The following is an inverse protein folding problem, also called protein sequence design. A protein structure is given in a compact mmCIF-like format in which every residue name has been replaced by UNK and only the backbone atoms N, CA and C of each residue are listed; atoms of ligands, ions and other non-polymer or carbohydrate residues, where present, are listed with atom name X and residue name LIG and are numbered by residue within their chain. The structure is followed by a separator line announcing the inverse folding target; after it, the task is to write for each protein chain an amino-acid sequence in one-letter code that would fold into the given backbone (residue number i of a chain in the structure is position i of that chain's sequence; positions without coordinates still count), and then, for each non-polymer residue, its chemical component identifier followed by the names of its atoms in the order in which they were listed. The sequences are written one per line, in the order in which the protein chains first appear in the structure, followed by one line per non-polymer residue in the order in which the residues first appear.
data_IF_062619384832
#
_entry.id   IF_062619384832
#
_cell.length_a   1.000
_cell.length_b   1.000
_cell.length_c   1.000
_cell.angle_alpha   90.00
_cell.angle_beta   90.00
_cell.angle_gamma   90.00
#
_symmetry.space_group_name_H-M   'P 1'
#
loop_
_entity.id
_entity.type
_entity.pdbx_description
1 polymer ?
#
# COMPACT_ATOMS: atom_id res chain seq x y z
N UNK A 1 -16.15 13.00 2.58
CA UNK A 1 -14.62 12.74 1.86
C UNK A 1 -13.83 14.06 1.82
N UNK A 2 -14.32 15.30 1.30
CA UNK A 2 -12.94 15.93 1.10
C UNK A 2 -13.54 17.19 2.69
N UNK A 3 -14.39 16.71 3.32
CA UNK A 3 -14.16 17.65 4.74
C UNK A 3 -12.85 16.96 5.82
N UNK A 4 -12.94 17.80 6.50
CA UNK A 4 -11.97 17.54 7.59
C UNK A 4 -12.27 16.37 8.14
N UNK A 5 -10.77 15.28 8.60
CA UNK A 5 -11.03 14.12 8.61
C UNK A 5 -11.05 13.73 10.85
N UNK A 6 -10.58 12.63 10.87
CA UNK A 6 -10.92 12.28 12.50
C UNK A 6 -9.37 11.92 13.76
N UNK A 7 -8.46 12.40 12.79
CA UNK A 7 -6.98 12.47 13.27
C UNK A 7 -6.97 13.50 13.73
N UNK A 8 -7.86 14.43 13.49
CA UNK A 8 -7.37 15.34 14.70
C UNK A 8 -6.18 16.87 13.51
N UNK A 9 -6.13 16.33 12.35
CA UNK A 9 -5.49 17.33 11.39
C UNK A 9 -5.92 18.25 11.09
N UNK A 10 -5.69 18.78 9.73
CA UNK A 10 -6.41 19.83 8.31
C UNK A 10 -6.43 18.62 7.38
N UNK A 11 -6.13 16.98 7.44
CA UNK A 11 -6.03 16.39 6.51
C UNK A 11 -7.55 16.33 6.36
N UNK A 12 -8.18 16.05 4.91
CA UNK A 12 -9.83 15.48 4.34
C UNK A 12 -9.54 14.08 4.85
N UNK A 13 -10.68 13.58 4.98
CA UNK A 13 -11.27 12.22 5.66
C UNK A 13 -10.79 11.26 4.74
N UNK A 14 -10.41 11.49 3.54
CA UNK A 14 -9.96 10.29 2.81
C UNK A 14 -8.39 10.01 2.72
N UNK A 15 -7.90 11.30 3.41
CA UNK A 15 -6.45 10.95 3.66
C UNK A 15 -6.42 10.54 4.88
N UNK A 16 -6.99 10.46 5.98
CA UNK A 16 -7.43 10.00 7.37
C UNK A 16 -7.50 8.31 7.16
N UNK A 17 -8.63 8.13 6.45
CA UNK A 17 -8.80 6.94 6.10
C UNK A 17 -7.74 5.98 5.57
N UNK A 18 -7.05 6.52 4.32
CA UNK A 18 -5.96 5.69 3.37
C UNK A 18 -4.71 5.54 4.82
N UNK A 19 -4.50 6.99 5.30
CA UNK A 19 -3.32 6.47 6.20
C UNK A 19 -3.67 5.38 7.28
N UNK A 20 -4.93 5.43 7.77
CA UNK A 20 -5.15 4.58 8.76
C UNK A 20 -4.89 2.98 8.22
N UNK A 21 -5.33 2.77 6.74
CA UNK A 21 -5.58 1.58 6.04
C UNK A 21 -4.09 0.92 5.92
N UNK A 22 -3.05 1.90 5.23
CA UNK A 22 -1.66 1.51 5.28
C UNK A 22 -1.00 1.55 6.56
N UNK A 23 -1.47 1.96 7.93
CA UNK A 23 -0.85 1.89 8.85
C UNK A 23 -1.16 0.14 9.16
N UNK A 24 -2.80 -0.36 8.77
CA UNK A 24 -2.99 -1.34 9.17
C UNK A 24 -2.63 -2.79 7.99
N UNK A 25 -2.05 -2.31 7.04
CA UNK A 25 -1.84 -3.10 5.63
C UNK A 25 -0.57 -4.12 6.29
N UNK A 26 0.41 -3.95 6.96
CA UNK A 26 1.53 -4.41 6.95
C UNK A 26 0.73 -5.71 8.07
N UNK A 27 -0.56 -5.11 9.43
CA UNK A 27 -0.27 -6.48 10.09
C UNK A 27 -1.39 -7.13 9.22
N UNK A 28 -2.34 -6.71 8.30
CA UNK A 28 -2.84 -7.44 7.74
C UNK A 28 -2.51 -8.75 6.18
N UNK A 29 -1.26 -8.33 5.93
CA UNK A 29 -0.36 -9.06 5.22
C UNK A 29 0.48 -10.08 6.21
N UNK A 30 0.93 -9.40 7.31
CA UNK A 30 1.36 -10.46 8.22
C UNK A 30 0.66 -11.59 8.52
N UNK A 31 -1.03 -10.96 8.61
CA UNK A 31 -1.63 -11.99 9.16
C UNK A 31 -2.39 -13.42 7.86
N UNK A 32 -2.27 -12.68 6.94
CA UNK A 32 -2.19 -13.41 5.89
C UNK A 32 -1.00 -14.45 5.38
N UNK A 33 0.22 -14.38 5.63
CA UNK A 33 1.28 -15.22 5.85
C UNK A 33 1.32 -16.14 7.28
N UNK A 34 0.44 -15.65 7.84
CA UNK A 34 0.62 -16.57 8.80
C UNK A 34 -0.62 -17.73 9.20
N UNK A 35 -1.18 -17.56 7.84
CA UNK A 35 -2.32 -18.33 7.27
C UNK A 35 -1.77 -19.89 6.89
N UNK A 36 -0.62 -19.18 5.64
CA UNK A 36 0.24 -20.19 5.04
C UNK A 36 1.34 -20.89 6.18
N UNK A 37 1.90 -20.15 6.99
CA UNK A 37 2.56 -20.83 7.91
C UNK A 37 1.75 -22.16 9.19
N UNK A 38 0.20 -21.76 9.13
CA UNK A 38 -0.41 -22.76 9.48
C UNK A 38 -1.25 -23.13 8.18
N UNK A 39 -0.39 -23.75 7.40
CA UNK A 39 -0.63 -24.51 5.93
C UNK A 39 -2.37 -24.19 5.47
N UNK A 40 -2.94 -22.97 6.45
CA UNK A 40 -3.91 -22.71 5.66
C UNK A 40 -4.14 -22.39 4.21
N UNK A 41 -3.59 -22.85 3.17
CA UNK A 41 -3.10 -22.03 1.81
C UNK A 41 -4.59 -21.69 1.13
N UNK A 42 -5.96 -22.23 1.37
CA UNK A 42 -6.70 -21.73 0.66
C UNK A 42 -7.00 -19.92 1.27
N UNK A 43 -7.55 -20.43 2.59
CA UNK A 43 -7.78 -18.97 3.41
C UNK A 43 -6.46 -18.02 3.01
N UNK A 44 -4.89 -18.39 3.31
CA UNK A 44 -4.05 -17.41 2.68
C UNK A 44 -4.36 -16.76 1.27
N UNK A 45 -4.23 -17.50 0.39
CA UNK A 45 -4.84 -17.36 -1.17
C UNK A 45 -5.92 -16.48 -0.97
N UNK A 46 -7.43 -16.56 -0.61
CA UNK A 46 -8.35 -15.48 -0.43
C UNK A 46 -7.88 -14.30 0.14
N UNK A 47 -7.15 -14.48 1.64
CA UNK A 47 -6.72 -13.35 1.81
C UNK A 47 -5.64 -11.93 0.89
N UNK A 48 -4.81 -13.21 0.49
CA UNK A 48 -4.02 -12.03 -0.42
C UNK A 48 -4.89 -11.22 -1.49
N UNK A 49 -5.74 -11.91 -1.91
CA UNK A 49 -6.26 -11.60 -2.92
C UNK A 49 -7.05 -10.62 -2.90
N UNK A 50 -7.68 -10.75 -0.99
CA UNK A 50 -9.24 -9.97 -0.93
C UNK A 50 -8.31 -8.80 -0.04
N UNK A 51 -6.85 -8.71 -0.17
CA UNK A 51 -5.79 -7.79 0.69
C UNK A 51 -5.91 -6.86 -0.91
N UNK A 52 -5.14 -7.41 -1.76
CA UNK A 52 -4.57 -7.16 -3.07
C UNK A 52 -5.64 -6.10 -3.61
N UNK A 53 -7.57 -6.54 -3.99
CA UNK A 53 -8.19 -6.22 -4.21
C UNK A 53 -8.49 -4.67 -3.36
N UNK A 54 -9.04 -4.79 -2.00
CA UNK A 54 -8.52 -3.70 -1.25
C UNK A 54 -7.65 -2.53 -1.17
N UNK A 55 -6.40 -2.99 -1.65
CA UNK A 55 -5.41 -2.23 -1.91
C UNK A 55 -5.74 -1.20 -2.73
N UNK A 56 -5.71 -1.91 -3.89
CA UNK A 56 -6.06 -1.22 -5.68
C UNK A 56 -7.45 -0.37 -4.99
N UNK A 57 -8.37 -1.00 -4.23
CA UNK A 57 -9.27 -0.13 -4.70
C UNK A 57 -9.28 1.30 -3.41
N UNK A 58 -8.31 1.34 -2.05
CA UNK A 58 -7.77 2.74 -1.70
C UNK A 58 -6.89 3.00 -2.32
N UNK A 59 -5.88 2.69 -2.89
CA UNK A 59 -5.07 3.89 -3.78
C UNK A 59 -5.99 4.04 -5.17
N UNK A 60 -6.73 3.95 -5.80
CA UNK A 60 -8.02 4.42 -6.55
C UNK A 60 -8.25 5.46 -6.15
N UNK A 61 -8.76 5.24 -4.76
CA UNK A 61 -9.83 6.30 -3.88
C UNK A 61 -8.87 7.35 -3.66
N UNK A 62 -7.78 6.89 -2.97
CA UNK A 62 -6.50 7.81 -2.76
C UNK A 62 -6.09 9.02 -3.97
N UNK A 63 -5.76 8.12 -4.85
CA UNK A 63 -5.18 8.72 -6.53
C UNK A 63 -6.63 10.11 -6.98
N UNK A 64 -7.69 9.73 -7.13
CA UNK A 64 -8.66 10.48 -7.14
C UNK A 64 -8.88 11.69 -5.94
N UNK A 65 -8.80 11.21 -4.88
CA UNK A 65 -8.95 12.13 -3.46
C UNK A 65 -7.94 12.99 -4.24
N UNK A 66 -7.08 13.54 -4.08
CA UNK A 66 -5.45 13.78 -4.35
C UNK A 66 -5.83 15.02 -5.46
N UNK A 67 -5.97 14.36 -6.94
CA UNK A 67 -5.95 14.85 -7.97
C UNK A 67 -7.37 15.80 -7.74
N UNK A 68 -8.22 15.39 -7.36
CA UNK A 68 -9.88 16.45 -6.99
C UNK A 68 -9.30 17.51 -6.01
N UNK A 69 -8.53 17.50 -5.27
CA UNK A 69 -8.25 18.30 -3.89
C UNK A 69 -6.80 19.45 -4.72
N UNK A 70 -6.70 19.56 -5.86
CA UNK A 70 -5.37 20.10 -6.47
C UNK A 70 -3.93 19.14 -6.28
N UNK A 71 -3.87 18.46 -6.07
CA UNK A 71 -2.55 17.83 -6.07
C UNK A 71 -1.68 17.61 -4.96
N UNK A 72 -0.71 17.29 -5.10
CA UNK A 72 0.27 17.30 -4.21
C UNK A 72 0.90 18.90 -3.82
N UNK A 73 1.07 19.70 -4.46
CA UNK A 73 1.61 21.19 -4.63
C UNK A 73 0.56 22.06 -3.79
N UNK A 74 -0.87 21.58 -3.72
CA UNK A 74 -2.10 22.00 -2.83
C UNK A 74 -1.85 21.75 -1.49
N UNK A 75 -1.28 20.52 -1.20
CA UNK A 75 -1.41 20.19 0.44
C UNK A 75 0.27 20.49 1.22
N UNK A 76 0.86 21.05 -0.03
CA UNK A 76 2.50 21.22 0.20
C UNK A 76 2.50 23.04 0.61
N UNK A 77 0.77 23.93 0.39
CA UNK A 77 1.19 25.01 0.74
C UNK A 77 0.42 24.98 2.35
N UNK A 78 -0.20 24.24 2.73
CA UNK A 78 -0.53 24.51 4.60
C UNK A 78 0.65 23.55 5.07
N UNK A 79 1.72 23.03 4.66
CA UNK A 79 2.76 22.15 5.26
C UNK A 79 3.95 23.17 5.49
N UNK A 80 4.83 22.80 6.56
CA UNK A 80 5.84 22.92 7.08
C UNK A 80 6.82 22.50 6.58
N UNK A 81 7.32 21.51 5.99
CA UNK A 81 8.01 20.91 5.08
C UNK A 81 8.57 21.24 3.77
N UNK A 82 9.84 21.27 3.78
CA UNK A 82 11.16 21.49 2.62
C UNK A 82 10.03 20.51 1.25
N UNK A 83 10.34 21.99 0.73
CA UNK A 83 9.32 21.38 -0.77
C UNK A 83 10.55 20.04 -1.82
N UNK A 84 11.70 20.63 -1.46
CA UNK A 84 12.25 19.91 -2.66
C UNK A 84 12.30 18.59 -1.62
N UNK A 85 12.55 18.44 -0.84
CA UNK A 85 12.71 17.28 0.28
C UNK A 85 11.79 16.66 0.13
N UNK A 86 10.32 16.95 -0.05
CA UNK A 86 9.10 16.33 -0.38
C UNK A 86 9.01 15.65 -1.64
N UNK A 87 9.25 16.67 -2.67
CA UNK A 87 9.06 15.66 -4.02
C UNK A 87 10.73 14.89 -4.08
N UNK A 88 11.28 14.65 -3.64
CA UNK A 88 12.43 13.65 -3.54
C UNK A 88 11.80 12.41 -3.05
N UNK A 89 11.57 12.71 -1.26
CA UNK A 89 10.55 12.07 -1.12
C UNK A 89 9.61 11.13 -1.24
N UNK A 90 8.61 11.98 -1.97
CA UNK A 90 7.30 11.08 -2.65
C UNK A 90 7.90 10.13 -4.14
N UNK A 91 8.85 10.85 -4.73
CA UNK A 91 9.40 10.26 -6.14
C UNK A 91 9.88 8.77 -5.26
N UNK A 92 10.93 8.63 -4.47
CA UNK A 92 11.53 7.46 -3.60
C UNK A 92 9.88 6.87 -3.63
N UNK A 93 9.13 7.14 -2.41
CA UNK A 93 7.54 5.93 -2.16
C UNK A 93 7.27 5.62 -3.26
N UNK A 94 6.84 6.42 -4.23
CA UNK A 94 6.22 5.62 -5.64
C UNK A 94 6.84 5.05 -6.06
N UNK A 95 8.28 4.57 -6.34
CA UNK A 95 8.69 4.37 -7.03
C UNK A 95 8.94 2.90 -6.51
N UNK A 96 9.26 3.00 -5.06
CA UNK A 96 9.11 1.63 -4.14
C UNK A 96 7.53 0.99 -3.98
N UNK A 97 6.97 1.86 -4.11
CA UNK A 97 5.33 1.14 -3.97
C UNK A 97 4.69 0.36 -5.32
N UNK A 98 5.63 0.93 -6.67
CA UNK A 98 4.98 0.21 -7.76
C UNK A 98 5.23 -1.02 -7.97
N UNK A 99 6.71 -0.61 -7.70
CA UNK A 99 7.48 -2.06 -7.61
C UNK A 99 7.37 -3.12 -6.69
N UNK A 100 6.80 -2.35 -5.58
CA UNK A 100 6.02 -3.72 -4.53
C UNK A 100 4.72 -4.25 -5.33
N UNK A 101 3.91 -3.38 -5.42
CA UNK A 101 2.73 -3.94 -6.02
C UNK A 101 3.00 -4.53 -7.67
N UNK A 102 3.72 -4.27 -8.21
CA UNK A 102 4.27 -5.39 -9.21
C UNK A 102 4.54 -6.19 -9.24
N UNK A 103 5.41 -6.41 -8.41
CA UNK A 103 5.85 -8.14 -8.00
C UNK A 103 4.63 -8.79 -6.52
N UNK A 104 3.98 -8.39 -6.24
CA UNK A 104 2.80 -8.86 -5.67
C UNK A 104 1.87 -9.31 -6.10
N UNK A 105 1.45 -8.18 -7.52
CA UNK A 105 0.59 -9.25 -8.52
C UNK A 105 1.17 -9.90 -9.20
N UNK A 106 2.57 -10.36 -9.79
CA UNK A 106 3.00 -11.14 -10.46
C UNK A 106 3.02 -12.53 -8.91
N UNK A 107 3.31 -12.13 -8.35
CA UNK A 107 3.32 -13.45 -7.07
C UNK A 107 2.00 -14.08 -7.07
N UNK A 108 1.09 -12.86 -7.37
CA UNK A 108 -0.73 -13.63 -7.46
C UNK A 108 -0.62 -14.57 -8.65
N UNK A 109 -0.32 -14.00 -9.13
CA UNK A 109 -0.71 -14.41 -10.74
C UNK A 109 0.18 -15.72 -10.38
N UNK A 110 1.32 -16.08 -10.82
CA UNK A 110 2.01 -16.86 -11.02
C UNK A 110 1.47 -17.81 -9.59
N UNK A 111 0.77 -17.81 -8.51
CA UNK A 111 0.40 -18.47 -7.34
C UNK A 111 -1.18 -19.46 -8.26
N UNK A 112 -1.52 -18.55 -8.39
CA UNK A 112 -2.92 -19.00 -9.41
C UNK A 112 -2.87 -19.77 -10.43
N UNK A 113 -1.75 -19.39 -11.54
CA UNK A 113 -1.39 -20.04 -12.14
C UNK A 113 -1.09 -21.90 -12.18
N UNK A 114 -0.15 -21.52 -10.96
CA UNK A 114 0.48 -23.01 -10.52
C UNK A 114 -0.84 -23.91 -9.86
N UNK A 115 -1.91 -23.35 -8.92
CA UNK A 115 -2.69 -23.88 -7.91
C UNK A 115 -3.65 -24.05 -8.70
N UNK A 116 -4.26 -23.22 -10.27
CA UNK A 116 -5.52 -23.68 -10.56
C UNK A 116 -5.63 -23.81 -12.21
N UNK A 117 -4.41 -23.71 -12.77
CA UNK A 117 -4.18 -24.23 -13.84
C UNK A 117 -2.82 -25.47 -13.96
N UNK A 118 -2.57 -25.55 -13.22
CA UNK A 118 -1.40 -27.02 -12.91
C UNK A 118 -0.47 -26.38 -14.09
N UNK A 119 0.07 -25.32 -14.05
CA UNK A 119 0.77 -24.76 -15.03
C UNK A 119 2.12 -24.61 -14.28
N UNK A 120 3.08 -24.58 -15.17
CA UNK A 120 4.86 -24.33 -14.22
C UNK A 120 4.77 -22.52 -13.94
N UNK A 121 5.07 -22.50 -12.84
CA UNK A 121 4.75 -21.38 -11.86
C UNK A 121 5.93 -20.26 -12.72
N UNK A 122 5.99 -18.78 -12.77
CA UNK A 122 6.54 -17.96 -13.40
C UNK A 122 7.57 -17.78 -12.29
N UNK A 123 7.21 -17.93 -11.14
CA UNK A 123 8.04 -17.43 -9.55
C UNK A 123 9.00 -18.44 -9.39
N UNK A 124 9.67 -18.98 -9.22
CA UNK A 124 10.76 -20.08 -8.97
C UNK A 124 10.36 -20.19 -7.25
N UNK A 125 10.41 -19.32 -6.85
CA UNK A 125 10.67 -19.37 -5.14
C UNK A 125 9.30 -18.59 -4.18
N UNK A 126 8.25 -18.93 -4.30
CA UNK A 126 7.09 -18.03 -3.90
C UNK A 126 7.26 -17.36 -2.45
N UNK A 127 8.05 -18.40 -1.83
CA UNK A 127 8.56 -18.14 0.14
C UNK A 127 9.62 -16.63 -0.01
N UNK A 128 10.52 -16.80 -1.31
CA UNK A 128 11.57 -15.48 -1.25
C UNK A 128 11.08 -14.52 -1.27
N UNK A 129 10.12 -14.37 -2.33
CA UNK A 129 10.00 -13.16 -3.51
C UNK A 129 8.34 -13.06 -1.81
N UNK A 130 7.64 -13.81 -1.72
CA UNK A 130 7.04 -13.31 -0.69
C UNK A 130 7.31 -12.61 0.39
N UNK A 131 8.47 -12.63 1.20
CA UNK A 131 9.55 -12.29 2.12
C UNK A 131 9.63 -10.49 1.41
N UNK A 132 10.09 -10.49 0.51
CA UNK A 132 10.30 -9.27 -0.73
C UNK A 132 9.17 -8.26 -0.91
N UNK A 133 8.20 -8.98 -1.37
CA UNK A 133 7.15 -8.25 -1.30
C UNK A 133 6.60 -7.48 -0.12
N UNK A 134 6.37 -8.51 1.50
CA UNK A 134 5.88 -8.18 2.78
C UNK A 134 6.59 -6.98 3.11
N UNK A 135 8.32 -7.05 2.70
CA UNK A 135 9.18 -5.89 3.40
C UNK A 135 8.89 -4.53 2.65
N UNK A 136 9.02 -4.57 1.23
CA UNK A 136 8.43 -3.20 0.28
C UNK A 136 7.23 -2.82 0.56
N UNK A 137 5.88 -4.26 0.92
CA UNK A 137 4.83 -3.25 1.12
C UNK A 137 4.79 -2.75 2.86
N UNK A 138 5.51 -2.98 3.43
CA UNK A 138 6.00 -2.68 4.88
C UNK A 138 6.78 -0.89 5.32
N UNK A 139 7.84 -1.39 4.08
CA UNK A 139 8.18 0.30 4.05
C UNK A 139 7.53 1.27 2.93
N UNK A 140 6.85 0.75 1.86
CA UNK A 140 5.79 1.87 1.44
C UNK A 140 4.72 2.30 2.32
N UNK A 141 4.08 1.36 3.13
CA UNK A 141 2.88 1.96 4.16
C UNK A 141 4.09 2.83 5.24
N UNK A 142 5.13 2.42 6.04
CA UNK A 142 5.48 3.66 6.52
C UNK A 142 5.46 4.88 6.34
N UNK A 143 6.02 4.87 4.79
CA UNK A 143 6.68 6.17 4.48
C UNK A 143 5.39 6.98 4.37
N UNK A 144 4.21 6.08 3.39
CA UNK A 144 2.72 6.74 3.08
C UNK A 144 2.24 7.76 4.71
N UNK A 145 2.18 7.05 5.73
CA UNK A 145 2.15 7.25 7.14
C UNK A 145 3.24 8.60 7.59
N UNK A 146 4.33 8.49 7.04
CA UNK A 146 5.06 9.76 6.89
C UNK A 146 5.00 10.87 6.21
N UNK A 147 4.22 10.31 4.95
CA UNK A 147 3.75 11.81 3.76
C UNK A 147 2.66 12.18 4.59
N UNK A 148 1.61 11.87 5.51
CA UNK A 148 0.88 12.19 5.72
C UNK A 148 0.87 13.16 7.29
N UNK A 149 2.08 12.72 8.04
CA UNK A 149 2.88 13.51 9.02
C UNK A 149 3.82 14.73 8.71
N UNK A 150 4.22 14.80 7.88
CA UNK A 150 4.93 15.94 6.79
C UNK A 150 3.76 16.74 6.49
N UNK A 151 3.02 15.83 5.73
CA UNK A 151 2.15 17.35 5.20
C UNK A 151 1.07 17.54 5.99
N UNK A 152 0.61 17.06 7.02
CA UNK A 152 -0.36 17.61 7.96
C UNK A 152 -0.02 17.94 9.52
N UNK A 153 0.80 17.90 9.67
CA UNK A 153 1.08 17.73 11.48
C UNK A 153 2.88 18.12 11.92
N UNK A 154 3.81 18.36 10.99
CA UNK A 154 4.91 18.86 11.30
C UNK A 154 4.84 20.58 10.63
#
# INVERSE_FOLDING_TARGET
MFEIGFLGTNAPLYMDIVTVYFGLLPLLLGSAIYMAVKKKYDLHYKMQLGIFALTLLVVVIFEIGVRVSGGFNEFMKGSNADYIWMVIFMIIHILIALASVILWALLIYSAVKEYRLNATPFVKSHKKLGKLVYAGMSITSLMGILVYYFLFMY
#
